data_IF_745347141473
#
_entry.id   IF_745347141473
#
_cell.length_a   1.000
_cell.length_b   1.000
_cell.length_c   1.000
_cell.angle_alpha   90.00
_cell.angle_beta   90.00
_cell.angle_gamma   90.00
#
_symmetry.space_group_name_H-M   'P 1'
#
loop_
_entity.id
_entity.type
_entity.pdbx_description
1 polymer ?
#
# COMPACT_ATOMS: atom_id res chain seq x y z
N UNK A 1 -1.52 13.01 29.75
CA UNK A 1 -1.31 12.32 28.38
C UNK A 1 -3.29 12.81 27.98
N UNK A 2 -2.98 13.63 26.92
CA UNK A 2 -4.46 14.10 26.29
C UNK A 2 -5.24 12.55 25.84
N UNK A 3 -6.08 12.75 25.60
CA UNK A 3 -6.80 11.14 25.07
C UNK A 3 -6.79 11.86 23.62
N UNK A 4 -6.41 12.41 22.92
CA UNK A 4 -5.59 12.36 21.69
C UNK A 4 -4.72 11.67 21.29
N UNK A 5 -3.42 12.03 21.72
CA UNK A 5 -2.52 11.69 22.14
C UNK A 5 -2.27 9.68 22.57
N UNK A 6 -3.28 9.10 23.15
CA UNK A 6 -3.42 7.69 23.40
C UNK A 6 -3.52 7.36 22.43
N UNK A 7 -4.61 7.66 21.30
CA UNK A 7 -5.59 7.25 20.24
C UNK A 7 -4.11 7.11 19.33
N UNK A 8 -4.15 8.22 18.94
CA UNK A 8 -2.63 8.28 17.94
C UNK A 8 -1.64 7.13 18.02
N UNK A 9 -0.98 6.83 19.41
CA UNK A 9 -0.04 5.33 20.08
C UNK A 9 -0.65 4.71 19.84
N UNK A 10 -1.78 4.52 20.33
CA UNK A 10 -2.55 2.63 19.94
C UNK A 10 -2.76 2.35 19.00
N UNK A 11 -3.17 3.10 17.84
CA UNK A 11 -3.35 3.55 16.19
C UNK A 11 -2.27 2.83 15.65
N UNK A 12 -1.21 4.10 15.66
CA UNK A 12 0.27 3.42 15.56
C UNK A 12 0.70 2.15 15.54
N UNK A 13 0.09 1.82 17.09
CA UNK A 13 1.08 0.29 17.61
C UNK A 13 -0.09 -0.52 17.16
N UNK A 14 -0.74 -0.57 16.53
CA UNK A 14 -2.01 -1.59 16.12
C UNK A 14 -1.87 -1.39 14.56
N UNK A 15 -2.03 -0.23 14.09
CA UNK A 15 -1.29 -0.33 12.14
C UNK A 15 -0.33 -0.61 11.97
N UNK A 16 1.09 -0.69 12.89
CA UNK A 16 2.08 -0.94 12.13
C UNK A 16 2.21 -2.68 12.59
N UNK A 17 1.60 -3.46 13.81
CA UNK A 17 1.08 -4.50 13.60
C UNK A 17 0.34 -5.45 12.30
N UNK A 18 -0.91 -4.75 12.11
CA UNK A 18 -1.69 -4.96 10.43
C UNK A 18 -0.66 -4.75 9.60
N UNK A 19 0.44 -3.76 9.57
CA UNK A 19 0.88 -3.71 8.31
C UNK A 19 2.07 -4.94 8.31
N UNK A 20 2.63 -4.71 9.31
CA UNK A 20 3.33 -6.10 9.23
C UNK A 20 3.30 -7.31 9.28
N UNK A 21 2.05 -7.92 9.58
CA UNK A 21 1.35 -9.17 9.02
C UNK A 21 0.95 -9.17 7.77
N UNK A 22 0.43 -8.12 7.14
CA UNK A 22 0.07 -8.01 5.78
C UNK A 22 1.60 -7.91 4.67
N UNK A 23 2.82 -7.20 5.29
CA UNK A 23 3.89 -7.27 4.70
C UNK A 23 4.47 -9.04 4.40
N UNK A 24 4.11 -9.36 5.84
CA UNK A 24 4.47 -10.73 6.16
C UNK A 24 4.10 -11.67 5.10
N UNK A 25 2.58 -11.87 5.05
CA UNK A 25 2.12 -12.70 4.58
C UNK A 25 2.52 -12.43 2.77
N UNK A 26 2.47 -11.48 2.22
CA UNK A 26 2.49 -10.92 0.35
C UNK A 26 4.20 -11.01 0.44
N UNK A 27 5.54 -11.01 1.35
CA UNK A 27 6.39 -11.55 1.23
C UNK A 27 6.27 -13.04 1.21
N UNK A 28 5.70 -13.47 2.02
CA UNK A 28 5.77 -15.17 1.74
C UNK A 28 5.23 -15.83 0.56
N UNK A 29 3.68 -15.26 0.21
CA UNK A 29 3.33 -15.44 -1.25
C UNK A 29 4.29 -15.39 -2.40
N UNK A 30 4.94 -14.08 -2.69
CA UNK A 30 5.50 -14.03 -3.22
C UNK A 30 6.99 -14.73 -3.11
N UNK A 31 7.29 -15.43 -2.02
CA UNK A 31 8.65 -16.66 -2.39
C UNK A 31 8.09 -17.58 -2.83
N UNK A 32 6.46 -18.06 -2.45
CA UNK A 32 5.85 -19.38 -2.59
C UNK A 32 6.01 -19.21 -4.21
N UNK A 33 5.38 -17.98 -4.87
CA UNK A 33 5.16 -18.10 -6.39
C UNK A 33 6.39 -18.35 -7.05
N UNK A 34 7.76 -17.53 -6.90
CA UNK A 34 8.65 -17.31 -7.19
C UNK A 34 9.45 -19.40 -7.24
N UNK A 35 9.43 -19.80 -6.02
CA UNK A 35 9.78 -21.15 -5.95
C UNK A 35 9.22 -21.92 -6.95
N UNK A 36 7.67 -21.93 -7.06
CA UNK A 36 6.80 -22.36 -7.97
C UNK A 36 6.95 -22.65 -9.27
N UNK A 37 8.12 -21.33 -9.88
CA UNK A 37 8.67 -21.20 -11.56
C UNK A 37 7.77 -20.27 -12.15
N UNK A 38 6.58 -19.66 -11.34
CA UNK A 38 5.67 -18.93 -11.73
C UNK A 38 6.68 -17.60 -12.43
N UNK A 39 7.30 -17.70 -13.06
CA UNK A 39 8.13 -16.12 -14.06
C UNK A 39 6.78 -15.49 -14.40
N UNK A 40 6.07 -14.69 -13.46
CA UNK A 40 5.16 -14.01 -14.25
C UNK A 40 6.10 -12.60 -14.18
N UNK A 41 6.47 -12.19 -15.75
CA UNK A 41 6.73 -11.21 -16.14
C UNK A 41 5.99 -10.23 -16.73
N UNK A 42 4.45 -10.32 -15.59
CA UNK A 42 3.55 -9.47 -15.76
C UNK A 42 3.97 -7.79 -15.96
N UNK A 43 3.43 -7.24 -17.07
CA UNK A 43 3.57 -5.76 -17.41
C UNK A 43 3.18 -4.93 -16.37
N UNK A 44 3.60 -4.70 -15.04
CA UNK A 44 3.55 -3.66 -14.14
C UNK A 44 2.52 -2.59 -14.74
N UNK A 45 0.85 -2.46 -14.52
CA UNK A 45 0.44 -1.59 -15.09
C UNK A 45 0.85 -0.26 -14.77
N UNK A 46 1.70 0.74 -15.20
CA UNK A 46 2.08 2.32 -14.89
C UNK A 46 1.15 3.24 -14.95
N UNK A 47 -0.18 2.76 -15.17
CA UNK A 47 -1.41 3.90 -15.20
C UNK A 47 -2.52 2.96 -14.36
N UNK A 48 -2.66 4.60 -13.67
CA UNK A 48 -3.52 4.10 -12.45
C UNK A 48 -3.10 4.71 -10.88
N UNK A 49 -1.48 5.53 -10.69
CA UNK A 49 -0.91 5.62 -9.23
C UNK A 49 -1.58 7.47 -9.32
N UNK A 50 -1.52 8.08 -10.35
CA UNK A 50 -1.83 9.63 -10.35
C UNK A 50 -2.48 9.83 -9.37
N UNK A 51 -3.94 9.60 -9.49
CA UNK A 51 -4.90 9.87 -8.21
C UNK A 51 -4.49 9.97 -7.54
N UNK A 52 -3.76 8.82 -6.71
CA UNK A 52 -3.54 8.58 -5.16
C UNK A 52 -2.42 9.69 -4.86
N UNK A 53 -1.04 9.85 -5.61
CA UNK A 53 -0.43 10.73 -5.24
C UNK A 53 -0.96 11.74 -5.64
N UNK A 54 -1.70 12.65 -6.49
CA UNK A 54 -2.45 13.90 -6.37
C UNK A 54 -2.95 14.37 -4.83
N UNK A 55 -3.46 13.02 -4.48
CA UNK A 55 -4.81 13.28 -2.83
C UNK A 55 -3.26 13.06 -2.29
N UNK A 56 -2.96 12.29 -1.97
CA UNK A 56 -1.65 12.55 -1.25
C UNK A 56 -1.31 14.06 -0.91
N UNK A 57 -0.56 14.36 -2.31
CA UNK A 57 0.41 15.69 -2.11
C UNK A 57 -0.84 16.68 -1.67
N UNK A 58 -2.32 16.74 -2.00
CA UNK A 58 -2.83 17.94 -1.64
C UNK A 58 -3.33 17.74 -0.10
N UNK A 59 -3.37 16.49 0.40
CA UNK A 59 -3.47 16.11 1.73
C UNK A 59 -2.58 16.84 2.61
N UNK A 60 -1.38 16.16 1.79
CA UNK A 60 0.05 16.79 2.85
C UNK A 60 0.05 18.30 3.10
N UNK A 61 -0.37 19.55 1.83
CA UNK A 61 -0.38 20.57 1.76
C UNK A 61 -1.25 21.23 2.28
N UNK A 62 -2.81 20.68 2.55
CA UNK A 62 -3.73 20.83 3.53
C UNK A 62 -3.86 21.23 5.02
N UNK A 63 -2.73 20.16 5.49
CA UNK A 63 -2.38 19.83 6.63
C UNK A 63 -1.23 20.38 7.17
N UNK A 64 -0.19 20.79 6.75
CA UNK A 64 0.87 21.83 6.48
C UNK A 64 0.28 23.31 7.02
N UNK A 65 -0.35 24.08 5.75
CA UNK A 65 -0.55 25.30 5.74
C UNK A 65 -2.19 25.54 6.82
N UNK A 66 -2.38 24.77 6.73
CA UNK A 66 -3.83 24.45 7.92
C UNK A 66 -3.51 24.48 9.27
N UNK A 67 -2.08 24.22 9.90
CA UNK A 67 -1.39 24.44 11.35
C UNK A 67 -1.30 25.72 11.63
N UNK A 68 -1.54 26.78 10.62
CA UNK A 68 -1.38 28.14 10.37
C UNK A 68 -2.43 28.74 11.29
N UNK A 69 -3.23 28.21 11.07
CA UNK A 69 -4.84 28.78 11.02
C UNK A 69 -5.40 28.37 12.08
N UNK A 70 -5.09 26.69 12.82
CA UNK A 70 -5.67 25.97 13.69
C UNK A 70 -4.93 25.04 14.18
N UNK A 71 -4.40 25.35 15.62
CA UNK A 71 -3.32 24.20 16.44
C UNK A 71 -3.59 23.27 16.35
N UNK A 72 -4.90 22.42 16.47
CA UNK A 72 -5.41 21.02 16.48
C UNK A 72 -5.12 20.39 15.03
N UNK A 73 -4.89 21.14 13.97
CA UNK A 73 -4.39 20.13 12.45
C UNK A 73 -3.00 19.86 12.33
N UNK A 74 -2.16 20.11 13.90
CA UNK A 74 -0.92 18.96 13.66
C UNK A 74 -0.87 18.01 13.87
N UNK A 75 -2.59 17.02 14.62
CA UNK A 75 -2.93 15.68 14.70
C UNK A 75 -3.45 14.76 13.16
N UNK A 76 -3.22 16.20 12.27
CA UNK A 76 -4.06 15.52 10.78
C UNK A 76 -2.76 14.88 10.64
N UNK A 77 -1.25 14.93 10.53
CA UNK A 77 -0.18 14.21 10.03
C UNK A 77 -0.53 12.94 10.80
N UNK A 78 -0.31 12.71 11.98
CA UNK A 78 -0.43 11.98 13.02
C UNK A 78 -1.61 10.86 11.84
N UNK A 79 -2.87 11.18 12.21
CA UNK A 79 -3.59 10.33 11.28
C UNK A 79 -3.56 9.94 10.34
N UNK A 80 -3.14 11.02 9.29
CA UNK A 80 -2.67 10.66 7.71
C UNK A 80 -1.65 9.37 7.45
N UNK A 81 -0.76 9.16 8.70
CA UNK A 81 -0.24 8.16 8.64
C UNK A 81 -0.75 6.78 8.80
N UNK A 82 -1.58 6.96 9.86
CA UNK A 82 -2.25 5.61 10.34
C UNK A 82 -2.84 5.21 9.02
N UNK A 83 -3.67 6.11 8.24
CA UNK A 83 -4.92 5.77 7.52
C UNK A 83 -4.12 5.05 6.00
N UNK A 84 -2.45 5.51 5.82
CA UNK A 84 -1.68 5.63 4.59
C UNK A 84 -1.15 3.94 5.58
N UNK A 85 -0.63 3.98 6.37
CA UNK A 85 -0.09 2.52 6.66
C UNK A 85 -1.28 1.01 6.93
N UNK A 86 -2.43 1.56 6.70
CA UNK A 86 -3.62 0.53 7.35
C UNK A 86 -4.03 0.26 5.63
N UNK A 87 -4.20 1.63 5.07
CA UNK A 87 -4.59 1.18 3.52
C UNK A 87 -2.89 0.38 2.71
N UNK A 88 -1.77 0.48 2.90
CA UNK A 88 -1.08 -0.68 2.44
C UNK A 88 -0.64 -1.80 2.77
N UNK A 89 -1.48 -1.94 4.40
CA UNK A 89 -1.79 -3.26 5.01
C UNK A 89 -2.29 -4.16 4.31
N UNK A 90 -3.42 -3.50 3.59
CA UNK A 90 -4.42 -3.88 2.67
C UNK A 90 -4.42 -4.18 1.77
N UNK A 91 -3.79 -3.05 1.11
CA UNK A 91 -3.06 -3.83 -0.75
C UNK A 91 -2.40 -5.24 -0.66
N UNK A 92 -1.03 -5.54 0.48
CA UNK A 92 -0.71 -6.15 0.77
C UNK A 92 -1.58 -7.96 0.91
N UNK A 93 -2.61 -7.49 2.01
CA UNK A 93 -3.57 -9.18 1.75
C UNK A 93 -4.83 -9.26 0.87
N UNK A 94 -4.89 -8.14 0.38
CA UNK A 94 -5.55 -8.17 -1.05
C UNK A 94 -4.77 -8.73 -2.51
N UNK A 95 -3.51 -8.60 -2.75
CA UNK A 95 -3.10 -9.04 -3.66
C UNK A 95 -3.21 -9.82 -4.80
N UNK A 96 -4.02 -9.71 -5.54
CA UNK A 96 -4.87 -10.71 -6.81
C UNK A 96 -3.48 -11.12 -7.35
N UNK A 97 -3.43 -12.01 -7.44
CA UNK A 97 -1.88 -13.05 -8.66
C UNK A 97 -2.82 -12.39 -9.49
N UNK A 98 -1.34 -11.95 -10.19
CA UNK A 98 -1.35 -11.54 -11.69
C UNK A 98 -2.10 -12.90 -12.67
N UNK A 99 -3.01 -12.61 -13.46
CA UNK A 99 -3.49 -13.72 -14.09
C UNK A 99 -2.50 -13.35 -15.56
N UNK A 100 -2.06 -14.39 -16.06
CA UNK A 100 -1.23 -13.68 -17.14
C UNK A 100 -2.03 -13.39 -18.20
N UNK A 101 -1.98 -12.56 -18.92
CA UNK A 101 -2.51 -11.79 -20.16
C UNK A 101 -2.55 -13.18 -21.11
N UNK A 102 -3.49 -13.29 -21.99
CA UNK A 102 -3.41 -14.41 -22.69
C UNK A 102 -2.64 -14.46 -23.83
N UNK A 103 -2.51 -13.21 -23.79
CA UNK A 103 -0.88 -12.71 -25.07
C UNK A 103 0.57 -13.33 -24.31
N UNK A 104 0.61 -13.68 -23.15
CA UNK A 104 2.10 -13.84 -22.66
C UNK A 104 2.00 -15.31 -22.64
N UNK A 105 1.19 -16.48 -22.83
CA UNK A 105 0.95 -17.80 -22.77
C UNK A 105 0.89 -18.15 -24.04
N UNK A 106 0.63 -17.37 -25.19
CA UNK A 106 0.48 -17.25 -26.64
C UNK A 106 1.99 -17.42 -27.07
N UNK A 107 3.05 -16.54 -26.37
CA UNK A 107 3.89 -16.30 -26.93
C UNK A 107 5.05 -16.99 -26.57
N UNK A 108 4.79 -17.62 -25.59
CA UNK A 108 5.66 -18.81 -24.82
C UNK A 108 5.34 -20.20 -25.84
N UNK A 109 3.74 -20.15 -25.67
CA UNK A 109 3.72 -21.63 -26.69
C UNK A 109 4.48 -21.76 -28.44
N UNK A 110 4.85 -20.59 -29.00
CA UNK A 110 5.36 -20.47 -30.24
C UNK A 110 6.77 -20.69 -30.16
N UNK A 111 7.09 -20.29 -29.21
CA UNK A 111 8.66 -20.56 -28.56
C UNK A 111 9.33 -21.80 -28.59
N UNK A 112 8.09 -23.18 -28.55
CA UNK A 112 8.32 -24.51 -28.30
C UNK A 112 8.23 -24.90 -29.46
N UNK A 113 8.15 -24.28 -30.12
CA UNK A 113 8.03 -24.86 -32.12
C UNK A 113 9.38 -24.69 -33.05
#
# INVERSE_FOLDING_TARGET
MSNITIVIIAGALLSTLYFAAGYWRGVRNAIADFRNGKDDQGTVPQNGHWAGIALAFLTSIVSVVGIGYAPWLIYVGPFLVLVTTVGVGVAFFFEKKIELSPEAAQKEQNRSH
#
